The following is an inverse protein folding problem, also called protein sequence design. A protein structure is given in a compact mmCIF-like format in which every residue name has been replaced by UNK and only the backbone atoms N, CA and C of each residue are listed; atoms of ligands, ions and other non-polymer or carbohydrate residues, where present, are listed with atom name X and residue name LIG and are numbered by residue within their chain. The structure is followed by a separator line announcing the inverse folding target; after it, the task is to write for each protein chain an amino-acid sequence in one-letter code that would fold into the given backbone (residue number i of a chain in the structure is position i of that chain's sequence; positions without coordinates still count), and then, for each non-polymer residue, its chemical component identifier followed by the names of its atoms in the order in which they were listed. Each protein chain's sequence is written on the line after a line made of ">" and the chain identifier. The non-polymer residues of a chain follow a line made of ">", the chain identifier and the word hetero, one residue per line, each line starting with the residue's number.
data_IF_168933749180
#
_entry.id   IF_168933749180
#
_cell.length_a   1.000
_cell.length_b   1.000
_cell.length_c   1.000
_cell.angle_alpha   90.00
_cell.angle_beta   90.00
_cell.angle_gamma   90.00
#
_symmetry.space_group_name_H-M   'P 1'
#
loop_
_entity.id
_entity.type
_entity.pdbx_description
1 polymer ?
#
# COMPACT_ATOMS: atom_id res chain seq x y z
N UNK A 1 6.74 -7.04 20.96
CA UNK A 1 5.61 -6.11 19.76
C UNK A 1 6.83 -6.10 18.71
N UNK A 2 7.16 -6.93 17.83
CA UNK A 2 7.93 -6.63 16.86
C UNK A 2 7.67 -5.88 15.55
N UNK A 3 6.52 -5.36 15.46
CA UNK A 3 6.21 -4.23 14.32
C UNK A 3 5.61 -5.04 13.69
N UNK A 4 5.02 -6.53 13.47
CA UNK A 4 4.50 -7.53 12.76
C UNK A 4 2.92 -6.67 12.73
N UNK A 5 1.95 -6.79 11.02
CA UNK A 5 1.08 -6.51 10.98
C UNK A 5 0.75 -7.45 9.88
N UNK A 6 -1.07 -7.68 9.84
CA UNK A 6 -1.43 -8.54 8.70
C UNK A 6 -1.41 -7.48 7.32
N UNK A 7 -1.09 -8.24 6.44
CA UNK A 7 -0.90 -7.98 5.03
C UNK A 7 -1.84 -6.70 4.91
N UNK A 8 -3.14 -6.39 5.19
CA UNK A 8 -3.89 -5.28 5.43
C UNK A 8 -3.63 -4.73 6.32
N UNK A 9 -3.30 -4.49 6.95
CA UNK A 9 -3.00 -3.30 8.27
C UNK A 9 -3.31 -3.58 9.82
N UNK A 10 -3.99 -4.90 9.51
CA UNK A 10 -4.60 -5.49 11.15
C UNK A 10 -3.78 -6.06 11.79
N UNK A 11 -4.15 -5.63 13.14
CA UNK A 11 -2.81 -6.48 14.10
C UNK A 11 -2.67 -7.84 14.15
N UNK A 12 -1.83 -8.47 14.28
CA UNK A 12 -1.30 -9.67 14.48
C UNK A 12 -2.15 -10.75 14.88
N UNK A 13 -2.60 -10.08 16.43
CA UNK A 13 -3.17 -10.86 17.30
C UNK A 13 -4.96 -10.42 17.38
N UNK A 14 -5.37 -9.57 16.44
CA UNK A 14 -6.78 -9.31 16.37
C UNK A 14 -7.25 -9.69 14.89
N UNK A 15 -8.53 -9.93 15.08
CA UNK A 15 -9.69 -9.63 14.05
C UNK A 15 -8.73 -9.37 12.36
N UNK A 16 -9.22 -9.68 11.06
CA UNK A 16 -8.76 -10.05 10.36
C UNK A 16 -10.13 -8.70 9.67
N UNK A 17 -9.88 -7.85 9.92
CA UNK A 17 -11.34 -6.84 9.17
C UNK A 17 -10.75 -6.77 8.05
N UNK A 18 -9.65 -6.69 7.48
CA UNK A 18 -9.45 -5.80 6.16
C UNK A 18 -9.13 -7.11 4.85
N UNK A 19 -9.03 -7.88 5.55
CA UNK A 19 -8.58 -9.06 4.74
C UNK A 19 -9.28 -10.00 4.48
N UNK A 20 -9.57 -10.21 2.71
CA UNK A 20 -10.20 -11.49 2.02
C UNK A 20 -9.85 -12.61 2.11
N UNK A 21 -10.89 -13.53 2.97
CA UNK A 21 -12.39 -13.63 1.97
C UNK A 21 -13.40 -13.16 2.90
N UNK A 22 -12.83 -12.48 4.13
CA UNK A 22 -14.14 -13.08 5.08
C UNK A 22 -13.93 -11.59 6.01
N UNK A 23 -13.09 -10.67 6.15
CA UNK A 23 -12.67 -9.50 6.56
C UNK A 23 -13.91 -8.51 6.77
N UNK A 24 -14.52 -8.02 7.49
CA UNK A 24 -15.20 -6.94 7.76
C UNK A 24 -15.94 -6.10 6.82
N UNK A 25 -14.35 -5.69 6.24
CA UNK A 25 -14.64 -4.37 5.26
C UNK A 25 -14.36 -5.18 4.20
N UNK A 26 -14.00 -6.30 4.05
CA UNK A 26 -13.90 -7.10 2.37
C UNK A 26 -15.05 -7.37 1.51
N UNK A 27 -15.78 -6.16 0.71
CA UNK A 27 -16.81 -6.83 -0.13
C UNK A 27 -16.66 -6.78 -1.34
N UNK A 28 -15.75 -7.38 -2.15
CA UNK A 28 -15.37 -8.15 -3.27
C UNK A 28 -15.74 -7.09 -4.51
N UNK A 29 -15.67 -5.54 -3.79
CA UNK A 29 -16.26 -4.46 -4.78
C UNK A 29 -14.76 -4.22 -5.50
N UNK A 30 -15.03 -4.14 -7.02
CA UNK A 30 -13.64 -3.74 -7.59
C UNK A 30 -13.52 -2.27 -7.98
N UNK A 31 -12.61 -1.58 -6.99
CA UNK A 31 -12.63 -0.24 -7.16
C UNK A 31 -12.12 0.52 -8.20
N UNK A 32 -11.23 -0.49 -9.31
CA UNK A 32 -10.63 0.25 -10.64
C UNK A 32 -10.32 -0.71 -11.46
N UNK A 33 -10.11 -0.62 -12.77
CA UNK A 33 -9.49 -1.49 -13.90
C UNK A 33 -8.60 -1.40 -14.38
N UNK A 34 -7.67 -2.00 -14.39
CA UNK A 34 -6.32 -1.70 -14.96
C UNK A 34 -6.11 -2.56 -16.40
N UNK A 35 -5.04 -2.27 -17.17
CA UNK A 35 -4.73 -3.07 -18.05
C UNK A 35 -3.47 -3.35 -18.06
N UNK A 36 -3.11 -5.07 -17.99
CA UNK A 36 -1.90 -5.48 -17.68
C UNK A 36 -0.53 -4.82 -18.16
N UNK A 37 0.46 -4.71 -18.04
CA UNK A 37 1.66 -3.50 -18.16
C UNK A 37 1.41 -2.27 -17.91
N UNK A 38 0.32 -1.68 -18.01
CA UNK A 38 0.10 -0.23 -17.66
C UNK A 38 0.91 0.48 -16.45
N UNK A 39 0.89 1.63 -16.82
CA UNK A 39 1.25 2.74 -15.77
C UNK A 39 -0.27 2.95 -15.18
N UNK A 40 0.07 3.31 -13.85
CA UNK A 40 -1.22 3.76 -13.31
C UNK A 40 -0.65 5.00 -12.38
N UNK A 41 -1.45 5.62 -11.40
CA UNK A 41 -0.87 6.30 -10.47
C UNK A 41 -1.59 6.07 -9.37
N UNK A 42 -0.77 5.88 -8.16
CA UNK A 42 -0.95 5.75 -6.63
C UNK A 42 -0.90 6.94 -6.05
N UNK A 43 -1.77 6.90 -5.16
CA UNK A 43 -2.44 8.10 -4.02
C UNK A 43 -1.79 7.92 -2.74
N UNK A 44 -1.21 7.88 -1.72
CA UNK A 44 -0.89 8.04 -0.63
C UNK A 44 -0.83 9.28 0.46
N UNK A 45 -1.94 9.11 1.33
CA UNK A 45 -2.37 10.16 1.98
C UNK A 45 -1.67 10.00 3.36
N UNK A 46 -0.53 11.20 3.94
CA UNK A 46 0.17 10.79 4.85
C UNK A 46 -0.39 11.64 6.51
N UNK A 47 -0.89 10.93 6.79
CA UNK A 47 -1.96 11.49 8.23
C UNK A 47 -0.76 11.81 9.60
N UNK A 48 0.25 11.09 9.29
CA UNK A 48 1.61 11.48 10.34
C UNK A 48 2.97 10.86 9.62
N UNK A 49 4.36 11.68 9.66
CA UNK A 49 5.11 11.34 9.14
C UNK A 49 6.14 10.60 10.09
N UNK A 50 6.10 9.32 10.24
CA UNK A 50 7.03 8.37 11.09
C UNK A 50 8.82 8.35 10.73
N UNK A 51 9.06 9.01 9.50
CA UNK A 51 10.07 8.64 8.54
C UNK A 51 9.87 7.19 7.83
N UNK A 52 10.91 6.61 7.45
CA UNK A 52 10.78 5.42 6.77
C UNK A 52 10.80 5.29 4.96
N UNK A 53 9.73 4.56 4.59
CA UNK A 53 10.19 4.21 2.96
C UNK A 53 8.84 3.59 2.94
N UNK A 54 8.10 3.72 1.72
CA UNK A 54 7.42 3.04 1.14
C UNK A 54 7.83 1.86 0.12
N UNK A 55 7.05 0.68 -0.53
CA UNK A 55 6.66 -0.71 -1.09
C UNK A 55 5.54 -0.60 -1.65
N UNK A 56 5.51 -0.86 -2.84
CA UNK A 56 4.33 -1.17 -3.68
C UNK A 56 4.35 -2.56 -3.99
N UNK A 57 3.85 -3.17 -3.88
CA UNK A 57 3.33 -4.83 -3.77
C UNK A 57 2.07 -4.93 -4.43
N UNK A 58 1.87 -6.68 -5.24
CA UNK A 58 0.59 -6.80 -5.63
C UNK A 58 1.06 -8.35 -5.64
N UNK A 59 -0.46 -8.81 -5.71
CA UNK A 59 -0.71 -10.52 -5.26
C UNK A 59 -1.65 -10.96 -6.39
N UNK A 60 -1.31 -11.68 -7.09
CA UNK A 60 -2.09 -12.07 -8.36
C UNK A 60 -3.13 -13.22 -8.00
N UNK A 61 -4.46 -12.75 -7.73
CA UNK A 61 -5.86 -13.27 -7.18
C UNK A 61 -6.19 -14.29 -8.20
N UNK A 62 -7.01 -15.29 -8.15
CA UNK A 62 -7.79 -15.73 -8.81
C UNK A 62 -9.10 -15.38 -9.18
N UNK A 63 -9.56 -15.21 -7.52
CA UNK A 63 -11.66 -14.85 -7.28
C UNK A 63 -11.47 -14.07 -5.59
N UNK A 64 -12.09 -13.83 -5.73
CA UNK A 64 -11.92 -12.82 -3.99
C UNK A 64 -12.33 -13.78 -2.73
N UNK A 65 -11.93 -15.42 -2.99
CA UNK A 65 -12.23 -16.64 -1.72
C UNK A 65 -10.51 -16.72 -1.53
N UNK A 66 -9.71 -16.14 -2.33
CA UNK A 66 -7.88 -16.51 -2.25
C UNK A 66 -7.79 -15.57 -0.74
N UNK A 67 -7.35 -15.77 -0.16
CA UNK A 67 -6.33 -15.06 0.67
C UNK A 67 -4.93 -14.74 0.43
N UNK A 68 -4.84 -13.29 0.44
CA UNK A 68 -3.52 -12.81 -0.13
C UNK A 68 -2.59 -12.82 1.30
N UNK A 69 -1.35 -13.25 0.66
CA UNK A 69 -0.23 -13.80 1.80
C UNK A 69 0.91 -12.73 1.86
N UNK A 70 1.60 -12.26 2.82
CA UNK A 70 2.75 -11.86 2.48
C UNK A 70 3.85 -12.44 1.52
N UNK A 71 3.69 -13.72 1.90
CA UNK A 71 4.88 -14.16 0.49
C UNK A 71 4.44 -14.04 -0.95
N UNK A 72 2.82 -13.99 -0.98
CA UNK A 72 2.53 -13.86 -2.80
C UNK A 72 3.15 -12.19 -2.71
N UNK A 73 2.86 -11.41 -2.07
CA UNK A 73 3.04 -10.08 -2.34
C UNK A 73 4.96 -9.86 -2.31
N UNK A 74 5.47 -10.44 -1.57
CA UNK A 74 6.71 -10.64 -1.83
C UNK A 74 7.59 -10.93 -3.00
N UNK A 75 7.26 -11.83 -3.55
CA UNK A 75 7.27 -12.35 -4.75
C UNK A 75 7.10 -10.93 -5.97
N UNK A 76 6.28 -9.86 -5.65
CA UNK A 76 5.36 -9.36 -6.65
C UNK A 76 5.57 -7.66 -6.50
N UNK A 77 6.78 -7.22 -6.69
CA UNK A 77 7.11 -5.87 -5.93
C UNK A 77 6.97 -5.40 -7.16
N UNK A 78 6.27 -3.87 -7.11
CA UNK A 78 5.98 -2.95 -8.30
C UNK A 78 6.75 -1.97 -8.53
N UNK A 79 7.20 -1.72 -9.87
CA UNK A 79 8.55 -1.01 -9.71
C UNK A 79 7.65 0.97 -9.75
N UNK A 80 8.21 1.95 -9.22
CA UNK A 80 8.35 3.10 -9.33
C UNK A 80 8.82 3.65 -10.58
N UNK A 81 8.23 4.38 -11.18
CA UNK A 81 8.55 4.93 -12.82
C UNK A 81 8.87 6.26 -12.09
N UNK A 82 7.87 6.95 -11.53
CA UNK A 82 7.84 8.32 -11.23
C UNK A 82 7.44 8.32 -9.65
N UNK A 83 8.21 9.19 -9.01
CA UNK A 83 7.81 9.47 -7.48
C UNK A 83 8.25 10.76 -7.15
N UNK A 84 7.63 11.51 -6.14
CA UNK A 84 6.94 12.77 -5.35
C UNK A 84 8.87 13.71 -5.45
N UNK A 85 9.56 12.51 -4.75
CA UNK A 85 10.83 13.34 -4.61
C UNK A 85 12.01 11.88 -5.39
N UNK A 86 13.27 12.64 -5.85
CA UNK A 86 14.38 11.44 -6.29
C UNK A 86 14.49 10.05 -5.14
N UNK A 87 14.27 8.83 -5.75
CA UNK A 87 14.76 7.47 -5.32
C UNK A 87 15.43 7.49 -5.39
N UNK A 88 16.18 6.14 -4.33
CA UNK A 88 17.99 5.68 -4.73
C UNK A 88 17.27 3.88 -5.54
N UNK A 89 16.18 3.68 -5.43
CA UNK A 89 15.86 2.25 -5.60
C UNK A 89 14.77 2.50 -6.79
N UNK A 90 14.05 1.56 -7.19
CA UNK A 90 13.53 1.43 -8.41
C UNK A 90 12.10 0.57 -7.40
N UNK A 91 12.24 0.12 -6.29
CA UNK A 91 11.24 -0.21 -5.57
C UNK A 91 10.47 0.00 -4.02
N UNK A 92 11.97 0.87 -4.22
CA UNK A 92 11.96 2.28 -2.52
C UNK A 92 11.81 3.60 -2.62
N UNK A 93 10.42 3.97 -2.04
CA UNK A 93 10.69 5.57 -2.12
C UNK A 93 10.78 5.73 -0.67
N UNK A 94 11.61 6.67 -0.14
CA UNK A 94 11.97 7.25 1.17
C UNK A 94 10.86 8.43 1.61
N UNK A 95 10.70 8.53 2.84
CA UNK A 95 9.70 9.41 3.13
C UNK A 95 10.54 10.58 3.29
N UNK A 96 10.71 11.97 2.45
CA UNK A 96 11.07 12.82 3.18
C UNK A 96 11.05 13.39 4.70
N UNK A 97 12.54 13.77 5.04
CA UNK A 97 12.58 13.95 6.52
C UNK A 97 12.27 15.24 7.29
N UNK A 98 11.42 16.24 6.27
CA UNK A 98 11.13 17.91 6.37
C UNK A 98 10.47 17.64 6.89
N UNK A 99 9.02 17.41 7.95
CA UNK A 99 7.92 17.23 7.87
C UNK A 99 7.90 17.83 9.35
N UNK A 100 8.17 18.90 10.04
CA UNK A 100 8.07 19.57 11.40
C UNK A 100 6.55 19.88 11.65
N UNK A 101 5.53 18.97 12.41
CA UNK A 101 4.60 19.00 12.41
C UNK A 101 3.86 20.81 13.54
N UNK A 102 3.43 21.52 12.53
CA UNK A 102 3.46 22.60 13.27
C UNK A 102 1.74 22.76 11.58
N UNK A 103 1.34 21.36 11.96
CA UNK A 103 -0.24 21.80 11.32
C UNK A 103 -0.84 22.45 11.95
N UNK A 104 -1.23 23.97 11.68
CA UNK A 104 -2.10 24.35 11.91
C UNK A 104 -4.10 23.34 11.89
N UNK A 105 -5.17 24.21 12.65
CA UNK A 105 -6.01 23.31 12.14
C UNK A 105 -6.47 23.73 10.83
N UNK A 106 -6.87 22.98 9.82
CA UNK A 106 -7.68 23.49 8.31
C UNK A 106 -6.75 23.08 7.22
N UNK A 107 -5.27 22.13 7.48
CA UNK A 107 -4.15 22.45 6.36
C UNK A 107 -4.49 21.21 5.83
N UNK A 108 -4.69 20.93 4.22
CA UNK A 108 -4.08 19.38 3.95
C UNK A 108 -3.05 18.56 3.99
N UNK A 109 -2.80 17.47 4.45
CA UNK A 109 -1.73 16.53 4.80
C UNK A 109 -1.31 16.17 3.52
N UNK A 110 0.18 15.79 3.53
CA UNK A 110 0.69 15.76 2.20
C UNK A 110 0.42 14.64 1.83
N UNK A 111 -0.26 14.49 0.43
CA UNK A 111 -0.80 13.45 -0.59
C UNK A 111 0.81 13.33 -1.59
N UNK A 112 0.89 12.35 -1.69
CA UNK A 112 2.30 11.77 -2.84
C UNK A 112 1.86 11.18 -3.52
N UNK A 113 2.09 11.68 -4.80
CA UNK A 113 1.64 10.60 -6.07
C UNK A 113 2.35 9.89 -6.98
N UNK A 114 2.47 8.61 -7.10
CA UNK A 114 3.54 7.52 -7.54
C UNK A 114 3.16 7.18 -9.09
N UNK A 115 3.82 7.58 -9.62
CA UNK A 115 3.48 6.17 -11.01
C UNK A 115 4.18 4.73 -10.89
N UNK A 116 3.38 4.12 -10.74
CA UNK A 116 3.74 2.56 -10.70
C UNK A 116 3.72 1.65 -12.23
N UNK A 117 4.48 0.71 -12.56
CA UNK A 117 4.47 -0.43 -13.54
C UNK A 117 3.57 -1.85 -13.33
N UNK A 118 2.47 -1.95 -13.78
CA UNK A 118 1.79 -2.71 -13.51
C UNK A 118 2.61 -4.07 -14.45
N UNK A 119 2.71 -5.25 -13.56
CA UNK A 119 3.41 -6.67 -14.44
C UNK A 119 2.51 -6.89 -15.70
N UNK A 120 3.60 -7.24 -16.50
CA UNK A 120 2.37 -7.96 -17.75
C UNK A 120 2.07 -9.07 -17.38
N UNK A 121 0.64 -9.53 -18.19
CA UNK A 121 -0.36 -10.94 -17.96
C UNK A 121 -0.66 -11.01 -16.96
N UNK A 122 -1.10 -9.86 -16.25
CA UNK A 122 -2.15 -9.69 -14.77
C UNK A 122 -3.34 -9.70 -15.53
N UNK A 123 -4.73 -10.75 -14.91
CA UNK A 123 -5.73 -10.45 -15.36
C UNK A 123 -6.71 -10.69 -14.17
N UNK A 124 -5.98 -10.42 -13.23
CA UNK A 124 -7.12 -10.46 -12.00
C UNK A 124 -6.06 -9.93 -10.65
N UNK A 125 -6.22 -8.88 -10.32
CA UNK A 125 -5.48 -8.62 -9.34
C UNK A 125 -6.69 -7.53 -8.12
N UNK A 126 -5.80 -7.36 -6.79
CA UNK A 126 -6.11 -6.29 -5.82
C UNK A 126 -4.75 -5.90 -5.74
N UNK A 127 -4.67 -4.66 -5.73
CA UNK A 127 -3.34 -3.63 -5.71
C UNK A 127 -3.27 -3.37 -3.69
N UNK A 128 -2.26 -4.04 -3.23
CA UNK A 128 -2.38 -3.97 -2.02
C UNK A 128 -0.80 -3.17 -1.41
N UNK A 129 -0.72 -2.42 -0.85
CA UNK A 129 0.21 -1.25 -0.28
C UNK A 129 0.41 -2.05 1.13
N UNK A 130 2.26 -2.58 1.13
CA UNK A 130 2.53 -2.59 3.02
C UNK A 130 3.65 -1.84 2.76
N UNK A 131 2.96 -0.52 3.81
CA UNK A 131 3.74 0.11 4.52
C UNK A 131 4.39 -0.57 5.65
N UNK A 132 6.15 -0.70 6.19
CA UNK A 132 6.70 -1.10 6.97
C UNK A 132 6.80 -0.70 8.33
N UNK A 133 6.16 0.30 8.37
CA UNK A 133 5.42 1.06 9.74
C UNK A 133 4.20 1.99 9.76
N UNK A 134 3.45 1.11 10.08
CA UNK A 134 1.92 1.99 10.01
C UNK A 134 0.80 1.18 11.20
N UNK A 135 1.56 2.21 12.45
CA UNK A 135 0.72 1.91 13.65
C UNK A 135 -0.84 2.65 13.36
N UNK A 136 -1.34 1.91 12.64
CA UNK A 136 -3.65 2.66 12.88
C UNK A 136 -3.89 2.86 14.32
N UNK A 137 -3.27 3.92 14.90
CA UNK A 137 -4.04 4.02 15.78
C UNK A 137 -5.43 4.73 15.76
N UNK A 138 -6.66 4.03 15.27
CA UNK A 138 -7.85 4.23 15.56
C UNK A 138 -8.01 5.06 16.98
N UNK A 139 -8.34 6.47 16.80
CA UNK A 139 -9.08 7.07 18.20
C UNK A 139 -10.46 6.57 18.29
#
# INVERSE_FOLDING_TARGET
>A
MGGQCGVCGDAIDGPRNNEAPSGKYFTATIVDNYKAGSLIDVRVEMMANHMGWFYFKICPVTNNNVEVTQQCLDQHPLEIIESPTPRTSPYRWDIPGTYTQNIAPGWDLPAYTFKLKLPDGLRWVGIHLTCNHFFLMKK
#
